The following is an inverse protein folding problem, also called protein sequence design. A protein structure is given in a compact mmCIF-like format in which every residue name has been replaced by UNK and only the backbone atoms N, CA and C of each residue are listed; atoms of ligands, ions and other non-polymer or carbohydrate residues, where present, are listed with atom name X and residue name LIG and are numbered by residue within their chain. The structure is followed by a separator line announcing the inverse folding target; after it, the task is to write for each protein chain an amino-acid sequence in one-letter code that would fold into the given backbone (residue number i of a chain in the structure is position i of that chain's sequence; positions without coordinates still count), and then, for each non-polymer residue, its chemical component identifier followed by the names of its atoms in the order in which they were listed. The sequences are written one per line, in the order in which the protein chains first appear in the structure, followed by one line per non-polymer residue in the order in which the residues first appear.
data_IF_480278748696
#
_entry.id   IF_480278748696
#
_cell.length_a   1.000
_cell.length_b   1.000
_cell.length_c   1.000
_cell.angle_alpha   90.00
_cell.angle_beta   90.00
_cell.angle_gamma   90.00
#
_symmetry.space_group_name_H-M   'P 1'
#
loop_
_entity.id
_entity.type
_entity.pdbx_description
1 polymer ?
#
# COMPACT_ATOMS: atom_id res chain seq x y z
N UNK A 1 -4.91 4.76 -20.71
CA UNK A 1 -4.35 5.52 -19.51
C UNK A 1 -4.48 4.11 -18.84
N UNK A 2 -3.42 4.06 -17.85
CA UNK A 2 -3.47 3.34 -16.67
C UNK A 2 -4.52 3.37 -15.37
N UNK A 3 -5.22 2.75 -15.12
CA UNK A 3 -6.66 2.67 -14.25
C UNK A 3 -5.78 2.48 -12.68
N UNK A 4 -6.08 3.60 -12.05
CA UNK A 4 -5.11 2.81 -11.07
C UNK A 4 -6.21 2.88 -9.89
N UNK A 5 -6.22 2.13 -8.94
CA UNK A 5 -7.25 1.94 -7.15
C UNK A 5 -6.17 2.01 -6.62
N UNK A 6 -6.85 2.94 -5.56
CA UNK A 6 -6.22 2.86 -3.48
C UNK A 6 -7.29 2.31 -3.44
N UNK A 7 -7.56 1.17 -2.11
CA UNK A 7 -8.49 0.83 -1.45
C UNK A 7 -7.99 1.20 -0.16
N UNK A 8 -8.76 2.25 0.52
CA UNK A 8 -8.52 2.49 1.77
C UNK A 8 -8.43 4.35 1.67
N UNK A 9 -8.75 5.18 2.52
CA UNK A 9 -8.82 6.62 2.49
C UNK A 9 -7.69 7.42 3.77
N UNK A 10 -7.02 6.32 4.17
CA UNK A 10 -5.93 6.57 5.50
C UNK A 10 -5.22 7.80 4.80
N UNK A 11 -4.00 8.22 5.56
CA UNK A 11 -2.82 8.97 5.56
C UNK A 11 -1.72 8.27 3.88
N UNK A 12 -2.14 6.85 4.65
CA UNK A 12 -0.97 6.50 3.64
C UNK A 12 -1.46 6.63 1.71
N UNK A 13 -2.67 6.08 1.98
CA UNK A 13 -3.53 6.74 0.98
C UNK A 13 -3.03 8.26 0.06
N UNK A 14 -2.98 8.73 0.74
CA UNK A 14 -3.09 10.67 0.05
C UNK A 14 -1.52 10.46 -0.14
N UNK A 15 -1.01 9.75 0.89
CA UNK A 15 0.95 10.08 0.53
C UNK A 15 1.24 9.13 -0.74
N UNK A 16 0.58 7.90 -1.24
CA UNK A 16 0.66 7.29 -2.40
C UNK A 16 -0.07 8.17 -3.70
N UNK A 17 -1.44 8.70 -3.56
CA UNK A 17 -2.11 9.63 -4.64
C UNK A 17 -1.20 10.67 -5.00
N UNK A 18 -0.06 11.43 -4.61
CA UNK A 18 0.92 12.27 -4.77
C UNK A 18 2.21 11.95 -5.12
N UNK A 19 2.52 10.44 -5.36
CA UNK A 19 3.39 9.97 -6.00
C UNK A 19 3.25 9.11 -7.29
N UNK A 20 1.83 9.09 -7.33
CA UNK A 20 1.33 8.41 -8.39
C UNK A 20 1.34 8.79 -9.46
N UNK A 21 2.04 9.01 -10.63
CA UNK A 21 1.89 9.24 -12.25
C UNK A 21 0.90 9.51 -12.88
N UNK A 22 -0.56 8.89 -12.08
CA UNK A 22 -1.59 8.76 -13.22
C UNK A 22 -2.42 10.07 -12.88
N UNK A 23 -2.87 10.91 -13.50
CA UNK A 23 -3.50 11.96 -13.54
C UNK A 23 -4.96 11.80 -12.91
N UNK A 24 -5.49 10.60 -12.86
CA UNK A 24 -6.82 10.05 -12.28
C UNK A 24 -6.54 9.00 -11.33
N UNK A 25 -6.68 9.06 -9.91
CA UNK A 25 -6.65 8.22 -9.26
C UNK A 25 -8.14 7.50 -8.36
N UNK A 26 -8.53 6.47 -8.39
CA UNK A 26 -9.94 5.93 -7.70
C UNK A 26 -9.62 5.57 -6.11
N UNK A 27 -10.21 6.33 -5.55
CA UNK A 27 -9.92 5.60 -4.00
C UNK A 27 -11.45 5.22 -3.50
N UNK A 28 -11.39 4.14 -3.21
CA UNK A 28 -11.99 3.27 -2.64
C UNK A 28 -12.13 3.23 -0.68
N UNK A 29 -12.82 4.09 -0.56
CA UNK A 29 -13.68 4.70 1.00
C UNK A 29 -14.76 4.06 1.60
N UNK A 30 -14.64 3.32 2.77
CA UNK A 30 -15.83 3.32 3.45
C UNK A 30 -16.79 4.79 3.46
N UNK A 31 -15.99 5.69 4.54
CA UNK A 31 -17.32 6.81 3.96
C UNK A 31 -16.64 7.88 2.96
N UNK A 32 -17.04 8.06 2.39
CA UNK A 32 -17.00 9.02 1.24
C UNK A 32 -16.91 10.72 2.20
N UNK A 33 -17.78 10.63 2.64
CA UNK A 33 -17.96 12.36 2.70
C UNK A 33 -16.71 12.83 3.75
N UNK A 34 -16.22 11.97 4.83
CA UNK A 34 -14.59 11.74 5.22
C UNK A 34 -13.44 11.77 4.42
N UNK A 35 -13.47 11.40 3.24
CA UNK A 35 -12.44 11.01 2.33
C UNK A 35 -12.36 12.14 1.61
N UNK A 36 -13.43 12.89 0.79
CA UNK A 36 -13.71 14.33 0.21
C UNK A 36 -12.94 15.55 0.56
N UNK A 37 -12.87 15.53 2.15
CA UNK A 37 -12.55 16.51 2.94
C UNK A 37 -10.83 16.12 3.32
N UNK A 38 -10.66 15.03 2.70
CA UNK A 38 -9.04 14.85 3.09
C UNK A 38 -8.35 14.70 1.59
N UNK A 39 -8.97 14.78 0.35
CA UNK A 39 -8.02 14.61 -0.65
C UNK A 39 -8.34 16.08 -1.64
N UNK A 40 -6.87 16.52 -1.86
CA UNK A 40 -7.03 17.56 -2.58
C UNK A 40 -7.84 17.67 -3.83
N UNK A 41 -8.64 18.92 -3.55
CA UNK A 41 -9.19 18.99 -4.81
C UNK A 41 -8.76 19.27 -6.52
N UNK A 42 -7.45 19.58 -6.09
CA UNK A 42 -6.49 19.78 -7.33
C UNK A 42 -6.16 18.88 -8.17
N UNK A 43 -6.67 17.45 -8.17
CA UNK A 43 -6.38 16.13 -8.88
C UNK A 43 -7.43 15.43 -8.68
N UNK A 44 -7.94 14.68 -9.75
CA UNK A 44 -9.11 14.59 -10.18
C UNK A 44 -9.36 13.36 -8.98
N UNK A 45 -9.49 13.09 -8.36
CA UNK A 45 -9.95 11.86 -7.27
C UNK A 45 -11.40 11.67 -7.43
N UNK A 46 -11.65 10.07 -7.93
CA UNK A 46 -12.67 9.44 -8.06
C UNK A 46 -12.66 8.44 -6.44
N UNK A 47 -13.40 9.39 -5.71
CA UNK A 47 -13.76 8.39 -4.45
C UNK A 47 -15.30 7.93 -4.14
N UNK A 48 -14.71 6.31 -4.06
CA UNK A 48 -16.00 5.76 -4.76
C UNK A 48 -16.28 4.74 -3.54
N UNK A 49 -17.21 3.90 -2.91
CA UNK A 49 -17.47 2.54 -2.11
C UNK A 49 -18.53 1.53 -2.43
N UNK A 50 -18.67 1.38 -4.08
CA UNK A 50 -18.59 0.18 -4.67
C UNK A 50 -17.26 -0.81 -5.20
N UNK A 51 -17.41 -1.90 -5.00
CA UNK A 51 -15.96 -2.42 -5.57
C UNK A 51 -16.05 -2.68 -6.95
N UNK A 52 -17.42 -3.12 -7.54
CA UNK A 52 -17.51 -3.71 -8.68
C UNK A 52 -17.12 -3.17 -9.98
N UNK A 53 -16.31 -1.16 -9.61
CA UNK A 53 -16.15 -0.13 -10.48
C UNK A 53 -14.48 -0.90 -10.44
N UNK A 54 -13.63 -1.73 -9.66
CA UNK A 54 -12.56 -2.31 -9.59
C UNK A 54 -12.04 -2.72 -10.06
N UNK A 55 -12.95 -3.72 -10.91
CA UNK A 55 -12.54 -5.26 -11.42
C UNK A 55 -11.68 -5.01 -12.70
N UNK A 56 -11.96 -3.44 -13.64
CA UNK A 56 -11.33 -3.07 -14.40
C UNK A 56 -10.48 -2.55 -14.40
N UNK A 57 -9.17 -2.31 -13.21
CA UNK A 57 -8.28 -1.84 -13.13
C UNK A 57 -7.21 -1.92 -13.16
N UNK A 58 -5.58 -1.68 -13.77
CA UNK A 58 -4.73 -1.95 -13.69
C UNK A 58 -3.99 -2.44 -12.89
N UNK A 59 -3.99 -1.84 -11.77
CA UNK A 59 -3.31 -2.03 -10.51
C UNK A 59 -4.25 -1.53 -9.29
N UNK A 60 -4.43 -2.33 -8.44
CA UNK A 60 -4.92 -1.62 -7.13
C UNK A 60 -3.89 -2.25 -5.73
N UNK A 61 -3.94 -1.02 -5.68
CA UNK A 61 -2.71 -0.29 -3.99
C UNK A 61 -3.76 -1.18 -3.02
N UNK A 62 -3.20 -1.67 -2.17
CA UNK A 62 -4.30 -1.33 -1.05
C UNK A 62 -3.30 -1.41 0.38
N UNK A 63 -4.47 -0.40 0.38
CA UNK A 63 -3.34 0.79 1.57
C UNK A 63 -4.70 0.63 2.83
N UNK A 64 -4.99 -0.34 3.20
CA UNK A 64 -6.08 -0.77 4.28
C UNK A 64 -5.20 -1.07 5.44
N UNK A 65 -5.75 -1.21 6.74
CA UNK A 65 -5.23 -2.03 8.17
C UNK A 65 -5.29 -3.18 7.50
N UNK A 66 -3.75 -4.08 8.00
CA UNK A 66 -3.48 -5.56 7.84
C UNK A 66 -5.30 -6.55 8.72
N UNK A 67 -5.46 -5.83 9.41
CA UNK A 67 -6.50 -7.12 10.10
C UNK A 67 -7.63 -6.41 9.06
N UNK A 68 -7.96 -5.58 8.13
CA UNK A 68 -9.77 -5.34 7.15
C UNK A 68 -9.25 -6.60 6.11
N UNK A 69 -8.10 -6.62 5.50
CA UNK A 69 -7.36 -6.72 4.12
C UNK A 69 -8.27 -8.43 3.82
N UNK A 70 -8.40 -9.29 4.73
CA UNK A 70 -9.60 -10.14 4.61
C UNK A 70 -10.91 -9.81 4.10
N UNK A 71 -11.52 -9.41 4.81
CA UNK A 71 -13.11 -8.76 4.65
C UNK A 71 -13.30 -7.93 3.41
N UNK A 72 -11.70 -6.60 3.12
CA UNK A 72 -12.04 -6.31 1.37
C UNK A 72 -11.84 -6.60 0.29
N UNK A 73 -10.83 -8.12 0.32
CA UNK A 73 -10.60 -9.27 -0.68
C UNK A 73 -11.75 -9.66 -1.22
N UNK A 74 -12.45 -10.61 0.03
CA UNK A 74 -13.85 -10.91 -0.03
C UNK A 74 -14.87 -10.25 -0.85
N UNK A 75 -14.83 -8.93 -0.67
CA UNK A 75 -15.69 -7.55 -1.98
C UNK A 75 -15.09 -6.91 -3.03
N UNK A 76 -13.70 -7.90 -3.46
CA UNK A 76 -13.52 -7.47 -4.40
C UNK A 76 -13.68 -8.40 -5.57
N UNK A 77 -14.27 -8.13 -6.97
CA UNK A 77 -14.95 -9.27 -7.88
C UNK A 77 -13.56 -9.95 -8.32
N UNK A 78 -14.15 -11.38 -8.27
CA UNK A 78 -13.04 -12.56 -8.56
C UNK A 78 -12.43 -12.33 -9.62
N UNK A 79 -13.00 -11.83 -10.77
CA UNK A 79 -13.00 -12.07 -12.23
C UNK A 79 -11.97 -11.11 -12.64
N UNK A 80 -11.74 -9.84 -11.59
CA UNK A 80 -10.79 -8.74 -11.90
C UNK A 80 -9.11 -9.38 -12.31
N UNK A 81 -8.49 -8.50 -12.89
CA UNK A 81 -7.20 -9.01 -13.55
C UNK A 81 -6.37 -7.98 -13.03
N UNK A 82 -6.57 -7.54 -12.24
CA UNK A 82 -5.68 -6.38 -11.47
C UNK A 82 -4.62 -7.13 -11.32
N UNK A 83 -3.54 -6.26 -11.01
CA UNK A 83 -2.41 -6.16 -10.13
C UNK A 83 -2.52 -5.90 -8.97
N UNK A 84 -2.08 -6.57 -8.28
CA UNK A 84 -2.25 -5.89 -6.75
C UNK A 84 -1.10 -5.38 -6.13
N UNK A 85 -0.99 -4.30 -4.62
CA UNK A 85 0.38 -3.86 -4.68
C UNK A 85 -0.14 -3.74 -3.01
N UNK A 86 0.25 -4.42 -2.36
CA UNK A 86 0.28 -4.65 -0.60
C UNK A 86 0.90 -3.33 -0.13
N UNK A 87 0.50 -2.66 0.86
CA UNK A 87 0.89 -1.52 1.37
C UNK A 87 0.59 -1.86 2.69
N UNK A 88 -0.77 -2.71 3.11
CA UNK A 88 -0.85 -3.52 4.13
C UNK A 88 0.23 -4.02 5.36
N UNK A 89 0.54 -3.40 6.38
CA UNK A 89 1.48 -3.74 7.57
C UNK A 89 1.08 -4.38 8.73
N UNK A 90 1.96 -5.56 8.49
CA UNK A 90 1.01 -6.30 9.63
C UNK A 90 0.99 -8.21 9.87
N UNK A 91 0.20 -9.03 10.60
CA UNK A 91 0.40 -10.58 10.57
C UNK A 91 -1.02 -10.52 10.83
N UNK A 92 -2.15 -10.95 10.25
CA UNK A 92 -3.49 -11.23 10.28
C UNK A 92 -3.52 -12.18 11.72
N UNK A 93 -4.24 -11.36 12.69
CA UNK A 93 -3.85 -12.27 14.16
C UNK A 93 -5.02 -13.63 14.12
N UNK A 94 -5.84 -13.66 13.32
CA UNK A 94 -6.71 -14.49 13.32
C UNK A 94 -6.01 -16.15 12.66
N UNK A 95 -5.03 -15.98 12.00
CA UNK A 95 -4.50 -17.12 11.05
C UNK A 95 -3.17 -16.79 11.38
N UNK A 96 -2.30 -16.23 11.58
CA UNK A 96 -1.12 -15.85 11.84
C UNK A 96 -0.44 -15.73 10.49
N UNK A 97 -1.65 -15.47 9.48
CA UNK A 97 -0.76 -15.23 7.93
C UNK A 97 -0.68 -13.87 7.03
N UNK A 98 0.65 -13.93 6.68
CA UNK A 98 1.20 -12.51 6.23
C UNK A 98 -0.08 -11.99 5.45
N UNK A 99 0.08 -10.95 4.75
CA UNK A 99 -0.81 -9.95 4.00
C UNK A 99 -0.51 -10.94 2.39
N UNK A 100 0.23 -11.22 2.08
CA UNK A 100 0.60 -12.43 0.62
C UNK A 100 0.05 -13.13 0.76
N UNK A 101 -0.32 -13.90 1.85
CA UNK A 101 -0.86 -15.55 2.29
C UNK A 101 -2.36 -15.35 2.06
N UNK A 102 -2.93 -14.30 3.02
CA UNK A 102 -4.56 -13.76 2.81
C UNK A 102 -5.03 -13.28 1.51
N UNK A 103 -4.04 -12.97 0.58
CA UNK A 103 -4.28 -12.23 -0.91
C UNK A 103 -4.43 -13.51 -1.65
N UNK A 104 -3.70 -14.48 -1.57
CA UNK A 104 -3.09 -15.96 -2.37
C UNK A 104 -4.72 -16.49 -2.15
N UNK A 105 -5.03 -16.28 -0.60
CA UNK A 105 -6.51 -17.29 -0.49
C UNK A 105 -7.45 -16.84 -1.49
N UNK A 106 -7.32 -15.87 -1.77
CA UNK A 106 -8.61 -15.06 -2.71
C UNK A 106 -8.55 -14.84 -4.44
N UNK A 107 -6.90 -14.24 -4.59
CA UNK A 107 -6.71 -14.50 -5.75
C UNK A 107 -5.58 -15.05 -6.03
N UNK A 108 -5.16 -16.35 -6.35
CA UNK A 108 -4.41 -17.16 -6.04
C UNK A 108 -3.43 -17.66 -7.39
N UNK A 109 -3.93 -16.88 -8.97
CA UNK A 109 -3.51 -16.64 -9.99
C UNK A 109 -3.04 -15.26 -10.27
N UNK A 110 -3.38 -14.03 -9.89
CA UNK A 110 -2.91 -12.90 -9.87
C UNK A 110 -1.24 -12.38 -8.80
N UNK A 111 -0.97 -11.55 -10.37
CA UNK A 111 0.36 -10.93 -9.76
C UNK A 111 0.27 -10.17 -9.09
N UNK A 112 1.27 -10.09 -7.55
CA UNK A 112 1.21 -9.35 -6.63
C UNK A 112 2.37 -8.83 -6.49
N UNK A 113 3.00 -7.29 -5.72
CA UNK A 113 4.12 -6.75 -5.12
C UNK A 113 4.05 -6.32 -3.46
N UNK A 114 4.68 -6.10 -2.68
CA UNK A 114 4.45 -5.73 -1.80
C UNK A 114 5.62 -4.07 -1.58
N UNK A 115 4.94 -3.39 -1.81
CA UNK A 115 5.54 -2.08 -0.77
C UNK A 115 5.57 -1.76 0.27
N UNK A 116 6.71 -1.62 0.98
CA UNK A 116 7.08 -1.60 2.25
C UNK A 116 8.43 -0.87 2.50
N UNK A 117 8.54 -0.54 3.72
CA UNK A 117 10.25 0.31 3.72
C UNK A 117 10.16 1.47 5.09
N UNK A 118 11.06 1.91 5.46
CA UNK A 118 10.95 3.06 6.38
C UNK A 118 10.19 4.57 5.96
N UNK A 119 9.33 4.49 5.40
CA UNK A 119 8.32 5.51 4.82
C UNK A 119 7.31 6.01 5.95
N UNK A 120 7.02 7.25 5.99
CA UNK A 120 5.86 7.48 7.03
C UNK A 120 5.29 8.84 6.08
N UNK A 121 3.79 8.41 6.23
CA UNK A 121 2.96 9.36 5.13
C UNK A 121 3.21 10.49 5.38
N UNK A 122 3.41 11.57 6.37
CA UNK A 122 3.68 12.55 5.97
C UNK A 122 4.99 13.39 5.64
N UNK A 123 6.12 12.33 5.14
CA UNK A 123 7.18 13.13 4.78
C UNK A 123 6.70 12.64 3.28
N UNK A 124 6.28 11.79 2.56
CA UNK A 124 6.04 11.61 1.47
C UNK A 124 4.94 12.81 1.34
N UNK A 125 3.84 13.34 1.58
CA UNK A 125 2.93 14.03 1.87
C UNK A 125 3.88 15.88 1.83
N UNK A 126 4.48 16.01 2.75
CA UNK A 126 5.80 17.13 2.34
C UNK A 126 6.33 16.95 1.23
N UNK A 127 7.03 15.84 0.48
CA UNK A 127 7.81 15.94 -0.74
C UNK A 127 9.15 15.84 -0.37
N UNK A 128 8.79 15.09 1.19
CA UNK A 128 10.90 14.82 1.67
C UNK A 128 11.39 13.56 1.09
N UNK A 129 12.38 13.40 1.29
CA UNK A 129 13.28 12.53 0.46
C UNK A 129 12.76 10.90 1.56
N UNK A 130 12.09 10.16 0.19
CA UNK A 130 11.63 9.04 1.20
C UNK A 130 12.23 7.58 0.67
N UNK A 131 12.37 7.03 0.84
CA UNK A 131 12.47 5.48 0.23
C UNK A 131 11.22 4.29 0.25
N UNK A 132 11.60 3.49 -0.76
CA UNK A 132 10.68 2.47 -0.29
C UNK A 132 10.95 0.83 -1.22
N UNK A 133 10.78 -0.14 -0.92
CA UNK A 133 10.99 -0.98 -1.00
C UNK A 133 9.90 -1.74 -1.72
N UNK A 134 9.96 -2.09 -3.46
CA UNK A 134 9.05 -3.37 -4.05
C UNK A 134 9.26 -4.67 -4.33
N UNK A 135 8.73 -5.61 -3.51
CA UNK A 135 8.91 -6.84 -3.13
C UNK A 135 8.11 -7.40 -3.97
N UNK A 136 8.76 -8.42 -5.24
CA UNK A 136 7.52 -9.56 -6.42
C UNK A 136 8.39 -10.30 -6.56
N UNK A 137 7.95 -11.32 -6.73
CA UNK A 137 8.67 -13.07 -7.66
C UNK A 137 8.55 -12.80 -8.78
N UNK A 138 8.11 -11.71 -9.17
CA UNK A 138 7.93 -11.34 -10.71
C UNK A 138 8.67 -9.86 -11.28
N UNK A 139 9.63 -9.86 -11.43
CA UNK A 139 10.58 -8.77 -11.81
C UNK A 139 9.95 -7.31 -12.48
N UNK A 140 9.20 -8.20 -13.65
CA UNK A 140 9.02 -7.13 -14.59
C UNK A 140 7.64 -6.05 -14.04
N UNK A 141 6.64 -6.63 -12.75
CA UNK A 141 5.52 -6.45 -12.13
C UNK A 141 6.67 -5.22 -10.97
N UNK A 142 7.62 -5.44 -10.54
CA UNK A 142 8.76 -4.35 -9.82
C UNK A 142 8.81 -3.37 -10.40
N UNK A 143 9.57 -3.47 -11.70
CA UNK A 143 9.40 -2.60 -12.83
C UNK A 143 8.56 -1.30 -13.29
N UNK A 144 7.43 -2.27 -13.32
CA UNK A 144 6.00 -1.49 -13.70
C UNK A 144 5.44 -0.72 -12.89
N UNK A 145 5.43 -1.31 -11.33
CA UNK A 145 5.25 -0.50 -10.20
C UNK A 145 6.03 0.84 -9.95
N UNK A 146 6.97 0.29 -9.99
CA UNK A 146 8.16 1.34 -9.98
C UNK A 146 7.97 2.86 -10.95
N UNK A 147 7.71 2.44 -12.43
CA UNK A 147 7.53 3.73 -13.22
C UNK A 147 5.55 3.97 -13.08
N UNK A 148 4.80 3.47 -12.41
CA UNK A 148 3.83 4.39 -11.98
C UNK A 148 3.92 5.08 -10.46
N UNK A 149 4.84 4.80 -9.89
CA UNK A 149 5.54 6.19 -8.75
C UNK A 149 6.69 6.96 -9.13
N UNK A 150 5.89 8.01 -9.93
CA UNK A 150 6.97 9.30 -9.96
C UNK A 150 7.12 10.26 -9.26
N UNK A 151 8.24 10.31 -8.02
CA UNK A 151 8.30 11.76 -7.57
C UNK A 151 9.66 11.22 -7.42
N UNK A 152 10.82 12.61 -7.59
CA UNK A 152 12.24 12.84 -7.89
C UNK A 152 12.70 12.26 -6.30
N UNK A 153 11.91 12.75 -5.34
CA UNK A 153 12.50 12.31 -4.03
C UNK A 153 11.53 10.84 -3.03
N UNK A 154 11.13 10.14 -4.03
CA UNK A 154 10.48 9.26 -3.72
C UNK A 154 10.81 7.46 -3.92
N UNK A 155 12.44 7.19 -3.59
CA UNK A 155 13.47 6.46 -4.12
C UNK A 155 12.62 5.34 -4.21
N UNK A 156 12.59 4.41 -5.32
CA UNK A 156 11.74 2.73 -4.72
C UNK A 156 12.93 2.16 -5.56
N UNK A 157 13.59 0.70 -4.06
CA UNK A 157 14.23 -0.12 -4.56
C UNK A 157 13.34 -1.44 -4.56
N UNK A 158 13.79 -2.36 -5.23
CA UNK A 158 13.95 -3.69 -5.59
C UNK A 158 14.41 -5.17 -5.26
N UNK A 159 13.40 -5.89 -4.63
CA UNK A 159 14.03 -7.25 -4.46
C UNK A 159 13.28 -8.58 -4.68
N UNK A 160 13.27 -9.67 -4.42
CA UNK A 160 12.08 -10.59 -4.17
C UNK A 160 12.00 -11.81 -2.60
N UNK A 161 12.51 -10.94 -1.62
CA UNK A 161 12.29 -11.51 -0.71
C UNK A 161 10.83 -11.02 0.06
N UNK A 162 9.69 -11.14 -0.56
CA UNK A 162 8.26 -11.01 -0.23
C UNK A 162 8.32 -11.15 1.61
N UNK A 163 8.59 -12.39 1.76
CA UNK A 163 8.25 -12.50 3.61
C UNK A 163 9.37 -11.68 3.94
N UNK A 164 10.59 -11.42 4.10
CA UNK A 164 11.55 -10.19 4.96
C UNK A 164 10.87 -9.28 4.65
N UNK A 165 10.45 -8.82 3.42
CA UNK A 165 9.47 -7.46 3.42
C UNK A 165 8.55 -6.60 4.11
N UNK A 166 7.63 -7.97 4.07
CA UNK A 166 6.65 -8.04 4.79
C UNK A 166 6.63 -7.73 6.61
N UNK A 167 7.66 -8.79 6.73
CA UNK A 167 8.00 -8.69 8.59
C UNK A 167 9.15 -7.60 8.59
N UNK A 168 9.82 -7.18 8.04
CA UNK A 168 10.57 -5.92 8.21
C UNK A 168 9.32 -4.59 8.24
N UNK A 169 7.92 -4.70 7.77
CA UNK A 169 6.98 -3.75 7.89
C UNK A 169 6.26 -3.95 9.48
N UNK A 170 6.22 -5.33 9.49
CA UNK A 170 5.30 -5.60 10.33
C UNK A 170 5.95 -4.94 11.81
N UNK A 171 7.65 -5.70 12.14
CA UNK A 171 8.29 -5.47 13.17
C UNK A 171 9.20 -3.44 13.29
N UNK A 172 8.49 -3.34 12.17
CA UNK A 172 8.97 -2.16 12.17
C UNK A 172 8.82 -0.79 13.42
N UNK A 173 7.73 -0.27 13.85
CA UNK A 173 7.24 0.04 14.67
C UNK A 173 7.44 -0.59 16.59
N UNK A 174 7.56 -1.41 16.73
CA UNK A 174 8.11 -2.67 17.84
C UNK A 174 9.52 -2.40 17.85
N UNK A 175 10.61 -2.43 16.90
CA UNK A 175 11.68 -2.08 16.75
C UNK A 175 11.90 -0.38 17.39
N UNK A 176 11.22 0.54 16.32
CA UNK A 176 11.06 1.50 16.70
C UNK A 176 10.96 2.19 18.41
N UNK A 177 9.80 1.38 18.90
CA UNK A 177 9.34 2.05 20.42
C UNK A 177 10.83 1.06 21.46
N UNK A 178 11.14 0.18 21.41
CA UNK A 178 11.74 -0.30 22.02
C UNK A 178 13.38 0.69 21.98
N UNK A 179 13.84 1.16 20.76
CA UNK A 179 14.74 1.65 20.60
C UNK A 179 14.70 3.17 20.82
N UNK A 180 13.44 3.64 21.18
CA UNK A 180 12.80 5.06 21.80
C UNK A 180 12.96 5.06 23.27
N UNK A 181 12.71 3.46 24.20
CA UNK A 181 13.21 3.52 25.83
C UNK A 181 13.85 3.29 25.72
N UNK A 182 15.15 2.62 25.38
CA UNK A 182 16.53 2.17 25.09
C UNK A 182 17.21 3.73 25.40
N UNK A 183 17.00 4.75 24.02
CA UNK A 183 17.49 5.73 24.42
C UNK A 183 16.83 7.33 25.34
N UNK A 184 15.62 7.05 25.70
CA UNK A 184 14.92 7.68 26.90
C UNK A 184 15.46 7.40 28.30
N UNK A 185 15.85 5.79 27.87
CA UNK A 185 16.15 5.65 29.29
C UNK A 185 18.10 5.90 29.76
N UNK A 186 18.89 6.67 28.80
CA UNK A 186 20.01 6.71 28.45
C UNK A 186 20.73 5.55 28.57
N UNK A 187 20.71 4.19 28.36
CA UNK A 187 20.85 3.20 28.13
C UNK A 187 22.13 3.00 26.89
N UNK A 188 22.44 3.86 26.36
CA UNK A 188 23.18 4.21 24.68
C UNK A 188 22.34 3.80 23.73
N UNK A 189 23.50 4.23 22.54
CA UNK A 189 22.91 4.07 20.99
C UNK A 189 22.91 2.88 20.76
#
# INVERSE_FOLDING_TARGET
MIKIGIIGSGNWSLALSKVLISPEVTIKARNIDKAKKKFPKNKKFFIIDNFEILKDFDVLFLANPSQSLRGILNEIPKNTKSKFVICSKGIEKKTNKLMSEVLTEFFPKNNFAILSGPNFSFEVIKGLPTATVISSKNSNLSKYISKIIVQEKFRTYFNNDIIGTQIGGAMKNVIAIASGFIIGKGLGL
#
